data_IF_664815194181
#
_entry.id   IF_664815194181
#
_cell.length_a   1.000
_cell.length_b   1.000
_cell.length_c   1.000
_cell.angle_alpha   90.00
_cell.angle_beta   90.00
_cell.angle_gamma   90.00
#
_symmetry.space_group_name_H-M   'P 1'
#
loop_
_entity.id
_entity.type
_entity.pdbx_description
1 polymer ?
#
# COMPACT_ATOMS: atom_id res chain seq x y z
N UNK A 1 10.59 7.32 8.09
CA UNK A 1 9.47 7.56 7.84
C UNK A 1 9.07 7.05 6.74
N UNK A 2 8.80 5.48 6.14
CA UNK A 2 8.62 5.09 5.02
C UNK A 2 7.17 5.91 4.69
N UNK A 3 6.78 6.74 3.44
CA UNK A 3 5.39 6.85 3.12
C UNK A 3 5.84 6.15 1.87
N UNK A 4 4.76 5.26 1.49
CA UNK A 4 3.84 5.00 -0.39
C UNK A 4 2.85 4.81 -0.29
N UNK A 5 2.81 5.65 -1.81
CA UNK A 5 0.96 5.73 -2.70
C UNK A 5 1.05 4.52 -3.38
N UNK A 6 0.28 3.55 -3.61
CA UNK A 6 -0.05 3.32 -4.91
C UNK A 6 -1.51 3.35 -5.25
N UNK A 7 -1.34 3.79 -6.29
CA UNK A 7 -2.43 4.10 -7.03
C UNK A 7 -2.68 2.81 -8.04
N UNK A 8 -4.41 2.33 -8.15
CA UNK A 8 -4.85 1.20 -8.68
C UNK A 8 -5.93 1.99 -9.79
N UNK A 9 -6.56 1.66 -10.40
CA UNK A 9 -7.17 1.88 -11.55
C UNK A 9 -8.78 1.23 -11.07
N UNK A 10 -8.49 0.02 -10.64
CA UNK A 10 -9.81 -0.87 -10.08
C UNK A 10 -9.21 -1.78 -9.09
N UNK A 11 -9.72 -0.90 -7.94
CA UNK A 11 -9.70 -2.07 -6.83
C UNK A 11 -11.24 -2.00 -5.64
N UNK A 12 -12.13 -2.75 -6.13
CA UNK A 12 -13.14 -2.38 -5.36
C UNK A 12 -13.66 -3.46 -3.89
N UNK A 13 -12.71 -4.25 -4.37
CA UNK A 13 -12.49 -5.74 -3.11
C UNK A 13 -11.59 -5.03 -1.77
N UNK A 14 -12.20 -4.91 -1.03
CA UNK A 14 -11.59 -4.61 0.38
C UNK A 14 -10.37 -5.27 0.91
N UNK A 15 -10.91 -7.03 0.30
CA UNK A 15 -9.87 -7.66 0.97
C UNK A 15 -8.41 -7.75 0.52
N UNK A 16 -8.68 -7.47 -0.96
CA UNK A 16 -7.59 -6.97 -2.00
C UNK A 16 -6.78 -5.71 -1.52
N UNK A 17 -7.30 -4.38 -0.85
CA UNK A 17 -6.92 -3.37 -0.38
C UNK A 17 -5.91 -3.97 1.04
N UNK A 18 -6.92 -4.67 1.31
CA UNK A 18 -6.10 -5.50 3.12
C UNK A 18 -4.48 -6.05 2.49
N UNK A 19 -4.78 -6.94 1.50
CA UNK A 19 -3.68 -7.79 1.52
C UNK A 19 -2.59 -7.57 0.97
N UNK A 20 -2.56 -6.37 -0.14
CA UNK A 20 -1.78 -5.24 -0.44
C UNK A 20 -1.10 -4.71 0.51
N UNK A 21 -1.73 -3.88 1.31
CA UNK A 21 -1.26 -2.90 2.64
C UNK A 21 -0.23 -4.15 3.00
N UNK A 22 -0.92 -4.86 3.70
CA UNK A 22 -0.10 -6.19 4.45
C UNK A 22 1.20 -6.43 3.29
N UNK A 23 0.99 -6.84 2.25
CA UNK A 23 2.40 -7.22 1.75
C UNK A 23 3.34 -6.20 1.03
N UNK A 24 3.02 -4.62 1.06
CA UNK A 24 3.72 -3.87 0.58
C UNK A 24 4.04 -3.48 2.44
N UNK A 25 4.04 -3.43 3.62
CA UNK A 25 4.16 -3.40 4.62
C UNK A 25 5.39 -4.11 5.06
N UNK A 26 4.87 -5.54 5.03
CA UNK A 26 5.82 -6.82 4.91
C UNK A 26 7.67 -6.33 4.25
N UNK A 27 7.32 -5.80 2.74
CA UNK A 27 8.28 -5.56 1.89
C UNK A 27 8.99 -4.73 2.76
N UNK A 28 8.77 -3.41 2.89
CA UNK A 28 9.27 -1.82 3.34
C UNK A 28 10.38 -2.31 4.50
N UNK A 29 9.30 -3.36 5.76
CA UNK A 29 9.71 -3.75 6.87
C UNK A 29 11.29 -4.51 6.66
N UNK A 30 10.93 -5.82 5.56
CA UNK A 30 12.18 -6.43 5.54
C UNK A 30 13.53 -5.99 4.92
N UNK A 31 13.30 -4.44 4.10
CA UNK A 31 13.96 -4.51 3.19
C UNK A 31 14.61 -2.83 3.74
N UNK A 32 13.77 -2.17 4.49
CA UNK A 32 14.16 -1.04 4.94
C UNK A 32 14.78 -1.12 6.71
N UNK A 33 14.82 -2.57 6.84
CA UNK A 33 14.90 -2.81 8.28
C UNK A 33 14.20 -1.36 9.40
N UNK A 34 12.98 -1.69 9.08
CA UNK A 34 12.03 -0.23 9.64
C UNK A 34 11.09 -1.33 10.81
N UNK A 35 10.30 -0.09 11.47
CA UNK A 35 9.32 -1.13 12.69
C UNK A 35 7.98 -0.66 11.44
N UNK A 36 7.09 -1.68 11.31
CA UNK A 36 6.07 -2.10 11.19
C UNK A 36 4.88 -0.30 11.24
N UNK A 37 4.94 -0.20 12.66
CA UNK A 37 4.16 1.08 12.99
C UNK A 37 4.48 2.58 12.10
N UNK A 38 5.91 2.17 11.59
CA UNK A 38 6.63 3.80 11.14
C UNK A 38 6.74 3.97 9.78
N UNK A 39 5.73 2.85 8.47
CA UNK A 39 5.09 2.60 7.62
C UNK A 39 3.75 2.99 7.63
N UNK A 40 3.69 3.78 6.63
CA UNK A 40 2.65 4.40 5.87
C UNK A 40 2.10 3.82 4.20
N UNK A 41 1.10 3.57 4.38
CA UNK A 41 0.37 2.90 2.55
C UNK A 41 -0.73 3.87 2.82
N UNK A 42 -0.58 4.20 1.72
CA UNK A 42 -1.83 5.01 1.03
C UNK A 42 -2.36 4.40 -0.07
N UNK A 43 -3.33 3.82 -0.36
CA UNK A 43 -4.07 3.23 -1.20
C UNK A 43 -4.90 4.03 -2.26
N UNK A 44 -4.91 4.75 -3.29
CA UNK A 44 -5.61 5.43 -4.28
C UNK A 44 -6.09 5.25 -4.94
N UNK A 45 -7.54 5.33 -5.60
CA UNK A 45 -7.97 4.70 -6.67
C UNK A 45 -7.98 5.40 -7.88
N UNK A 46 -7.26 5.00 -8.70
CA UNK A 46 -6.92 6.14 -10.01
C UNK A 46 -7.94 6.01 -10.74
N UNK A 47 -8.74 7.12 -11.00
CA UNK A 47 -10.00 7.30 -12.03
C UNK A 47 -9.24 7.45 -12.99
N UNK A 48 -9.20 6.73 -13.91
CA UNK A 48 -8.97 6.52 -15.41
C UNK A 48 -9.54 7.40 -16.29
N UNK A 49 -9.87 9.17 -16.15
CA UNK A 49 -10.77 9.68 -17.18
C UNK A 49 -10.12 9.51 -18.59
N UNK A 50 -11.09 8.14 -19.03
CA UNK A 50 -10.78 7.85 -20.54
C UNK A 50 -12.23 7.24 -20.67
#
# INVERSE_FOLDING_TARGET
>A
MPSVTVKIAECDSIRLKRKLAQAVTHALVSTLNTKPEWVTVHIEKFESEN
#
